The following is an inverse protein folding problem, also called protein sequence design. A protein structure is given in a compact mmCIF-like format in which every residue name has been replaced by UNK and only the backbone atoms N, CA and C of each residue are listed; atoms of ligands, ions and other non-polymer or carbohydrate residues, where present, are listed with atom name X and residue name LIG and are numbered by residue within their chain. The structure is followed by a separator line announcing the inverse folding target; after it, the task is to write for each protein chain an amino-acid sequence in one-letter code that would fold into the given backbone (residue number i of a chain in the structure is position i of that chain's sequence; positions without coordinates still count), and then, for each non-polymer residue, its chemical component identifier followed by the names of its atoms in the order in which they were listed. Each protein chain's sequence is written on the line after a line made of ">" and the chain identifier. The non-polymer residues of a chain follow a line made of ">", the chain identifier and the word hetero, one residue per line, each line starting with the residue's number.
data_IF_853349328028
#
_entry.id   IF_853349328028
#
_cell.length_a   1.000
_cell.length_b   1.000
_cell.length_c   1.000
_cell.angle_alpha   90.00
_cell.angle_beta   90.00
_cell.angle_gamma   90.00
#
_symmetry.space_group_name_H-M   'P 1'
#
loop_
_entity.id
_entity.type
_entity.pdbx_description
1 polymer ?
#
# COMPACT_ATOMS: atom_id res chain seq x y z
N UNK A 1 -13.16 30.06 20.19
CA UNK A 1 -13.87 29.76 19.46
C UNK A 1 -12.43 28.69 18.91
N UNK A 2 -12.43 27.60 19.38
CA UNK A 2 -10.57 26.84 18.70
C UNK A 2 -11.35 26.02 17.46
N UNK A 3 -10.83 26.49 16.98
CA UNK A 3 -10.61 25.74 15.63
C UNK A 3 -10.35 23.82 15.75
N UNK A 4 -11.07 23.38 15.50
CA UNK A 4 -10.67 21.24 15.83
C UNK A 4 -9.40 21.16 14.94
N UNK A 5 -8.07 21.03 15.86
CA UNK A 5 -7.05 20.52 14.83
C UNK A 5 -7.98 19.52 13.65
N UNK A 6 -7.99 19.44 12.25
CA UNK A 6 -8.13 18.84 11.25
C UNK A 6 -7.26 17.80 11.52
N UNK A 7 -7.93 16.37 12.22
CA UNK A 7 -7.75 14.98 11.98
C UNK A 7 -7.49 14.99 10.49
N UNK A 8 -6.54 14.42 10.46
CA UNK A 8 -5.79 13.82 8.83
C UNK A 8 -6.73 12.48 8.65
N UNK A 9 -7.74 12.95 7.27
CA UNK A 9 -8.24 12.31 7.11
C UNK A 9 -7.58 10.88 6.68
N UNK A 10 -8.34 9.51 6.33
CA UNK A 10 -7.93 8.10 6.30
C UNK A 10 -7.32 8.45 4.51
N UNK A 11 -7.79 9.10 3.65
CA UNK A 11 -7.28 9.39 2.42
C UNK A 11 -5.73 10.18 2.93
N UNK A 12 -5.82 11.45 3.39
CA UNK A 12 -4.65 12.15 3.54
C UNK A 12 -3.63 11.19 4.30
N UNK A 13 -3.89 10.38 5.26
CA UNK A 13 -2.56 9.61 5.96
C UNK A 13 -2.29 8.15 4.97
N UNK A 14 -3.22 7.92 4.27
CA UNK A 14 -2.98 7.20 2.89
C UNK A 14 -1.57 7.92 1.83
N UNK A 15 -2.25 9.05 1.58
CA UNK A 15 -1.56 9.80 0.36
C UNK A 15 -0.16 10.28 0.94
N UNK A 16 0.04 10.95 2.22
CA UNK A 16 1.33 10.84 2.96
C UNK A 16 2.25 9.59 3.38
N UNK A 17 1.66 8.32 3.16
CA UNK A 17 2.57 7.01 2.73
C UNK A 17 2.92 7.20 1.41
N UNK A 18 2.31 7.04 0.74
CA UNK A 18 2.32 6.47 -0.39
C UNK A 18 3.11 7.42 -1.40
N UNK A 19 3.42 8.94 -1.03
CA UNK A 19 4.14 10.49 -1.15
C UNK A 19 5.48 10.10 -0.74
N UNK A 20 5.71 8.66 0.47
CA UNK A 20 7.43 8.22 0.64
C UNK A 20 7.78 6.96 -0.46
N UNK A 21 7.08 6.19 -0.75
CA UNK A 21 7.42 5.33 -1.20
C UNK A 21 5.92 4.31 -1.73
N UNK A 22 6.31 3.22 -2.56
CA UNK A 22 5.07 2.29 -3.40
C UNK A 22 4.55 1.91 -1.83
N UNK A 23 3.46 1.67 -1.81
CA UNK A 23 3.18 0.99 -0.84
C UNK A 23 1.79 -0.08 -1.26
N UNK A 24 1.67 -1.86 -0.89
CA UNK A 24 0.38 -2.16 -1.10
C UNK A 24 -0.91 -1.84 -0.34
N UNK A 25 -1.66 -1.97 -0.85
CA UNK A 25 -3.04 -2.07 -0.75
C UNK A 25 -2.94 -2.71 0.87
N UNK A 26 -2.58 -4.01 1.51
CA UNK A 26 -2.85 -4.33 2.26
C UNK A 26 -1.65 -3.80 3.52
N UNK A 27 -0.69 -3.56 3.02
CA UNK A 27 0.39 -2.26 3.96
C UNK A 27 -0.51 -0.93 4.51
N UNK A 28 -0.94 -0.41 3.25
CA UNK A 28 -1.81 0.98 4.12
C UNK A 28 -3.06 0.07 4.98
N UNK A 29 -3.72 -0.58 4.28
CA UNK A 29 -4.92 -1.40 5.24
C UNK A 29 -4.48 -1.65 6.85
N UNK A 30 -3.43 -1.96 7.18
CA UNK A 30 -2.68 -2.83 8.17
C UNK A 30 -1.98 -1.53 9.17
N UNK A 31 -1.45 -0.44 8.62
CA UNK A 31 -0.89 0.44 9.40
C UNK A 31 -2.07 1.71 9.32
N UNK A 32 -3.54 1.59 8.83
CA UNK A 32 -4.65 2.70 8.64
C UNK A 32 -5.74 2.66 9.86
N UNK A 33 -5.69 1.30 10.27
CA UNK A 33 -6.62 0.22 10.58
C UNK A 33 -6.96 0.79 12.41
N UNK A 34 -5.94 1.87 12.79
CA UNK A 34 -5.81 1.81 13.88
C UNK A 34 -7.34 3.54 13.82
N UNK A 35 -6.62 3.88 12.71
CA UNK A 35 -7.68 5.31 12.54
C UNK A 35 -8.62 5.28 11.74
N UNK A 36 -9.43 4.13 11.56
CA UNK A 36 -10.51 3.36 11.08
C UNK A 36 -11.44 3.76 12.08
N UNK A 37 -12.41 4.86 12.04
CA UNK A 37 -13.94 5.17 13.14
C UNK A 37 -15.26 3.98 12.89
N UNK A 38 -15.18 4.10 11.56
CA UNK A 38 -16.05 3.34 11.00
C UNK A 38 -15.93 2.15 10.04
N UNK A 39 -16.77 0.90 10.62
CA UNK A 39 -15.49 -0.02 9.46
C UNK A 39 -16.49 0.10 8.31
N UNK A 40 -15.23 -0.23 7.62
CA UNK A 40 -15.34 -0.22 6.01
C UNK A 40 -14.84 1.17 4.92
N UNK A 41 -14.91 2.25 5.83
CA UNK A 41 -14.48 3.81 5.50
C UNK A 41 -12.87 3.89 5.05
N UNK A 42 -12.20 2.46 5.85
CA UNK A 42 -10.80 2.35 5.21
C UNK A 42 -10.47 1.85 4.06
N UNK A 43 -11.59 0.97 3.93
CA UNK A 43 -11.68 -0.25 2.24
C UNK A 43 -12.17 0.85 1.10
N UNK A 44 -13.10 1.79 1.43
CA UNK A 44 -13.88 2.55 0.60
C UNK A 44 -12.83 3.99 -0.06
N UNK A 45 -11.71 4.33 1.60
CA UNK A 45 -10.92 5.07 0.81
C UNK A 45 -9.71 4.57 -0.16
N UNK A 46 -9.21 3.80 0.40
CA UNK A 46 -8.54 2.82 -0.32
C UNK A 46 -8.74 2.31 -1.69
N UNK A 47 -10.02 2.07 -1.94
CA UNK A 47 -10.10 2.00 -3.61
C UNK A 47 -10.65 2.93 -4.19
N UNK A 48 -10.78 4.04 -3.76
CA UNK A 48 -10.70 5.61 -4.62
C UNK A 48 -9.59 5.52 -4.97
N UNK A 49 -8.09 5.43 -3.75
CA UNK A 49 -7.23 6.07 -4.38
C UNK A 49 -6.69 4.77 -4.80
N UNK A 50 -6.72 3.46 -5.32
CA UNK A 50 -6.61 2.23 -6.54
C UNK A 50 -7.24 3.22 -7.49
N UNK A 51 -8.40 3.22 -7.71
CA UNK A 51 -9.39 3.60 -8.87
C UNK A 51 -8.53 4.83 -9.85
N UNK A 52 -7.82 5.72 -8.74
CA UNK A 52 -6.99 7.42 -9.08
C UNK A 52 -5.91 6.94 -9.62
N UNK A 53 -5.41 5.26 -9.42
CA UNK A 53 -3.39 5.14 -9.54
C UNK A 53 -2.68 5.32 -8.63
N UNK A 54 -2.94 5.64 -7.62
CA UNK A 54 -2.15 6.27 -6.58
C UNK A 54 -1.64 4.74 -6.06
N UNK A 55 -2.33 3.74 -6.00
CA UNK A 55 -2.31 2.38 -5.66
C UNK A 55 -1.85 1.43 -6.61
N UNK A 56 -0.75 0.78 -6.52
CA UNK A 56 -0.86 -0.05 -8.21
C UNK A 56 0.09 -1.42 -7.52
N UNK A 57 -0.47 -2.81 -7.95
CA UNK A 57 -0.14 -3.63 -7.61
C UNK A 57 1.42 -4.05 -8.04
N UNK A 58 1.38 -3.55 -9.42
CA UNK A 58 2.35 -3.65 -10.14
C UNK A 58 3.44 -2.68 -10.05
N UNK A 59 3.47 -1.54 -9.73
CA UNK A 59 4.44 -0.49 -9.38
C UNK A 59 5.24 -1.12 -7.90
N UNK A 60 4.38 -1.85 -7.18
CA UNK A 60 4.79 -2.26 -5.91
C UNK A 60 5.78 -3.63 -5.87
N UNK A 61 5.44 -4.46 -7.43
CA UNK A 61 6.62 -5.37 -7.08
C UNK A 61 7.63 -4.89 -8.04
N UNK A 62 7.77 -3.98 -9.01
CA UNK A 62 8.76 -3.79 -9.60
C UNK A 62 9.59 -2.87 -8.75
N UNK A 63 9.21 -2.16 -7.94
CA UNK A 63 10.02 -1.55 -6.60
C UNK A 63 10.76 -2.35 -5.97
N UNK A 64 10.10 -3.65 -5.14
CA UNK A 64 10.31 -4.55 -4.23
C UNK A 64 11.41 -5.59 -5.20
N UNK A 65 11.13 -6.15 -6.68
CA UNK A 65 12.58 -5.98 -7.36
C UNK A 65 13.43 -5.81 -7.66
N UNK A 66 13.34 -4.75 -7.91
CA UNK A 66 14.48 -3.48 -8.75
C UNK A 66 15.33 -3.46 -6.78
N UNK A 67 14.32 -3.35 -5.98
CA UNK A 67 15.53 -2.60 -4.63
C UNK A 67 16.21 -4.11 -3.87
N UNK A 68 15.63 -5.52 -4.49
CA UNK A 68 15.85 -6.68 -3.48
C UNK A 68 16.45 -7.68 -4.60
N UNK A 69 16.22 -8.00 -6.09
CA UNK A 69 17.15 -8.91 -6.83
C UNK A 69 18.55 -8.83 -6.59
N UNK A 70 18.80 -7.71 -6.37
CA UNK A 70 20.53 -7.65 -6.36
C UNK A 70 21.44 -8.29 -5.56
N UNK A 71 20.31 -8.58 -4.37
CA UNK A 71 20.74 -8.97 -2.84
C UNK A 71 20.14 -10.42 -2.13
N UNK A 72 18.91 -10.45 -2.63
CA UNK A 72 18.13 -11.57 -2.47
C UNK A 72 17.52 -12.33 -3.53
N UNK A 73 18.16 -14.00 -3.58
CA UNK A 73 17.39 -14.37 -4.34
C UNK A 73 16.22 -14.45 -4.96
N UNK A 74 15.73 -14.96 -6.04
CA UNK A 74 14.05 -14.81 -6.23
C UNK A 74 12.93 -15.23 -5.17
N UNK A 75 13.55 -16.60 -4.41
CA UNK A 75 12.42 -17.24 -3.85
C UNK A 75 12.29 -15.90 -2.33
N UNK A 76 13.44 -14.97 -2.04
CA UNK A 76 12.98 -14.41 -0.48
C UNK A 76 12.39 -12.95 -1.23
N UNK A 77 13.00 -12.34 -2.24
CA UNK A 77 11.66 -11.49 -3.00
C UNK A 77 10.09 -11.84 -3.20
N UNK A 78 10.04 -13.38 -4.09
CA UNK A 78 8.47 -13.36 -3.85
C UNK A 78 8.38 -13.58 -2.24
N UNK A 79 8.82 -14.21 -1.07
CA UNK A 79 8.19 -14.19 0.34
C UNK A 79 7.77 -12.41 0.47
N UNK A 80 8.68 -11.54 0.17
CA UNK A 80 8.48 -10.35 0.42
C UNK A 80 7.55 -9.94 -0.17
N UNK A 81 7.07 -10.20 -1.53
CA UNK A 81 5.92 -9.78 -2.19
C UNK A 81 4.79 -10.29 -1.60
N UNK A 82 4.74 -11.64 -1.15
CA UNK A 82 3.64 -11.92 -0.08
C UNK A 82 3.35 -11.50 0.90
N UNK A 83 4.15 -11.11 1.35
CA UNK A 83 4.01 -10.26 2.40
C UNK A 83 3.54 -9.47 2.54
N UNK A 84 3.62 -8.52 1.65
CA UNK A 84 2.65 -7.33 1.07
C UNK A 84 1.30 -7.51 0.36
N UNK A 85 1.21 -8.88 0.73
CA UNK A 85 -0.53 -9.43 0.38
C UNK A 85 -0.68 -9.18 -1.19
N UNK A 86 0.43 -9.41 -2.28
CA UNK A 86 0.51 -9.26 -3.30
C UNK A 86 -0.43 -10.88 -3.95
N UNK A 87 -1.44 -10.59 -4.96
CA UNK A 87 -1.38 -12.17 -5.64
C UNK A 87 -0.52 -12.28 -6.44
N UNK A 88 -0.66 -14.08 -6.59
CA UNK A 88 0.34 -14.65 -7.53
C UNK A 88 0.30 -14.15 -8.94
N UNK A 89 -0.64 -13.61 -9.23
CA UNK A 89 -1.12 -12.70 -10.59
C UNK A 89 0.16 -11.70 -10.88
N UNK A 90 -0.09 -11.11 -10.25
CA UNK A 90 0.41 -9.60 -9.80
C UNK A 90 2.35 -9.95 -9.86
N UNK A 91 2.26 -11.08 -8.86
CA UNK A 91 3.61 -11.53 -8.74
C UNK A 91 4.74 -12.43 -9.78
N UNK A 92 3.61 -12.61 -11.18
CA UNK A 92 3.63 -13.92 -12.28
C UNK A 92 4.26 -12.70 -13.27
N UNK A 93 3.76 -11.56 -13.36
CA UNK A 93 3.70 -10.76 -14.34
C UNK A 93 5.29 -9.36 -14.35
N UNK A 94 6.23 -9.78 -13.02
CA UNK A 94 7.12 -8.93 -13.02
C UNK A 94 8.03 -9.89 -12.57
N UNK A 95 8.26 -10.95 -12.47
CA UNK A 95 9.75 -12.07 -11.81
C UNK A 95 9.86 -12.84 -13.37
#
# INVERSE_FOLDING_TARGET
>A
MALPASRISLKGRALRLLSQREHSRVELERKLAEHEEEPGTLARALDELEAKGFISEERVVESVVHRRASKLGAARVQQELAAKGLSAESMSLAL
#
